data_IF_711541864243
#
_entry.id   IF_711541864243
#
_cell.length_a   1.000
_cell.length_b   1.000
_cell.length_c   1.000
_cell.angle_alpha   90.00
_cell.angle_beta   90.00
_cell.angle_gamma   90.00
#
_symmetry.space_group_name_H-M   'P 1'
#
loop_
_entity.id
_entity.type
_entity.pdbx_description
1 polymer ?
#
# COMPACT_ATOMS: atom_id res chain seq x y z
N UNK A 1 -0.09 29.19 -12.39
CA UNK A 1 0.71 28.79 -11.47
C UNK A 1 0.78 28.81 -10.31
N UNK A 2 -0.37 28.92 -9.60
CA UNK A 2 -0.40 28.66 -7.87
C UNK A 2 -0.86 27.68 -7.24
N UNK A 3 -0.03 26.14 -7.24
CA UNK A 3 -0.16 25.97 -6.60
C UNK A 3 1.50 25.63 -6.08
N UNK A 4 1.67 26.44 -5.54
CA UNK A 4 2.80 26.33 -4.26
C UNK A 4 3.27 24.92 -3.66
N UNK A 5 3.80 24.50 -4.60
CA UNK A 5 4.43 23.01 -4.14
C UNK A 5 6.03 22.91 -3.55
N UNK A 6 6.24 24.39 -2.07
CA UNK A 6 7.26 24.69 -1.99
C UNK A 6 7.60 24.61 -0.49
N UNK A 7 6.10 23.79 0.66
CA UNK A 7 6.27 23.41 1.93
C UNK A 7 6.95 21.79 1.46
N UNK A 8 8.50 21.68 1.36
CA UNK A 8 9.17 20.75 2.19
C UNK A 8 8.80 19.52 2.85
N UNK A 9 8.22 20.36 3.66
CA UNK A 9 7.62 19.31 4.95
C UNK A 9 6.49 18.50 4.11
N UNK A 10 5.85 18.19 3.56
CA UNK A 10 4.79 17.60 2.69
C UNK A 10 5.59 16.80 1.43
N UNK A 11 6.43 17.17 1.09
CA UNK A 11 6.64 16.24 0.27
C UNK A 11 8.27 15.23 0.45
N UNK A 12 8.28 15.80 1.67
CA UNK A 12 9.13 15.06 3.13
C UNK A 12 8.26 13.74 3.28
N UNK A 13 7.37 14.14 3.69
CA UNK A 13 6.27 13.01 4.24
C UNK A 13 5.78 11.99 3.38
N UNK A 14 5.15 13.14 2.26
CA UNK A 14 5.07 12.06 0.95
C UNK A 14 6.36 11.05 0.48
N UNK A 15 7.48 11.88 0.53
CA UNK A 15 8.49 10.45 -0.37
C UNK A 15 9.17 9.69 1.04
N UNK A 16 8.87 9.82 2.17
CA UNK A 16 8.40 8.86 3.72
C UNK A 16 7.95 7.68 3.22
N UNK A 17 6.51 8.35 2.94
CA UNK A 17 5.58 7.29 2.87
C UNK A 17 5.61 6.32 1.68
N UNK A 18 5.99 6.98 0.51
CA UNK A 18 6.62 6.02 -0.68
C UNK A 18 7.22 5.11 -0.54
N UNK A 19 8.65 5.64 0.08
CA UNK A 19 9.34 4.73 0.25
C UNK A 19 8.86 3.32 0.96
N UNK A 20 8.48 3.87 2.47
CA UNK A 20 8.08 2.88 2.81
C UNK A 20 7.43 2.04 2.37
N UNK A 21 5.97 2.26 1.97
CA UNK A 21 4.79 1.39 1.41
C UNK A 21 5.47 0.69 -0.12
N UNK A 22 6.21 1.41 -0.94
CA UNK A 22 7.10 0.74 -2.18
C UNK A 22 7.58 -0.84 -2.13
N UNK A 23 8.36 -1.21 -0.94
CA UNK A 23 8.90 -2.83 -1.01
C UNK A 23 7.06 -3.72 -1.10
N UNK A 24 6.28 -3.26 -0.49
CA UNK A 24 4.52 -4.13 -0.53
C UNK A 24 4.41 -3.91 -1.93
N UNK A 25 3.33 -2.52 -2.21
CA UNK A 25 2.81 -1.76 -3.06
C UNK A 25 3.25 -2.02 -4.32
N UNK A 26 4.76 -1.88 -5.01
CA UNK A 26 5.47 -2.20 -6.17
C UNK A 26 5.75 -3.50 -6.52
N UNK A 27 5.58 -4.78 -5.59
CA UNK A 27 5.33 -5.95 -6.56
C UNK A 27 4.39 -6.34 -6.76
N UNK A 28 3.23 -5.67 -6.19
CA UNK A 28 1.51 -5.93 -5.91
C UNK A 28 0.89 -5.16 -7.47
N UNK A 29 1.46 -3.85 -7.54
CA UNK A 29 1.70 -3.33 -9.12
C UNK A 29 2.07 -4.19 -10.60
N UNK A 30 3.34 -4.88 -10.18
CA UNK A 30 3.63 -5.57 -10.46
C UNK A 30 2.94 -7.01 -11.93
N UNK A 31 2.07 -7.02 -10.36
CA UNK A 31 1.14 -8.63 -11.02
C UNK A 31 -0.22 -7.79 -11.80
N UNK A 32 -0.59 -6.46 -11.61
CA UNK A 32 -1.80 -6.09 -11.60
C UNK A 32 -1.90 -5.47 -13.28
N UNK A 33 -2.97 -5.71 -14.18
CA UNK A 33 -2.99 -4.93 -15.34
C UNK A 33 -3.08 -3.66 -15.49
N UNK A 34 -2.47 -2.69 -16.46
CA UNK A 34 -2.69 -1.72 -16.17
C UNK A 34 -4.37 -1.11 -16.31
N UNK A 35 -4.23 0.05 -15.59
CA UNK A 35 -5.39 0.11 -14.63
C UNK A 35 -5.96 1.74 -15.20
N UNK A 36 -5.02 2.64 -16.31
CA UNK A 36 -5.30 3.81 -17.22
C UNK A 36 -4.66 4.34 -16.06
N UNK A 37 -3.41 4.26 -15.07
CA UNK A 37 -2.77 5.52 -14.43
C UNK A 37 -3.56 5.43 -13.01
N UNK A 38 -4.41 4.42 -12.55
CA UNK A 38 -4.92 4.06 -10.56
C UNK A 38 -3.82 3.61 -10.34
N UNK A 39 -3.21 3.76 -9.39
CA UNK A 39 -3.04 2.80 -8.69
C UNK A 39 -3.59 2.37 -7.66
N UNK A 40 -4.28 1.08 -7.61
CA UNK A 40 -5.15 0.12 -6.93
C UNK A 40 -4.30 -0.42 -6.03
N UNK A 41 -2.97 -0.30 -6.11
CA UNK A 41 -2.32 -1.56 -5.43
C UNK A 41 -2.75 -1.45 -3.63
N UNK A 42 -2.46 0.07 -3.28
CA UNK A 42 -3.01 0.16 -1.93
C UNK A 42 -4.57 -0.67 -1.14
N UNK A 43 -5.60 -0.90 -1.87
CA UNK A 43 -6.17 -1.78 -1.84
C UNK A 43 -6.54 -3.01 -2.08
N UNK A 44 -6.05 -3.17 -3.14
CA UNK A 44 -4.99 -4.84 -2.82
C UNK A 44 -4.19 -5.37 -1.94
N UNK A 45 -3.21 -4.14 -0.96
CA UNK A 45 -2.78 -4.54 -0.10
C UNK A 45 -3.42 -4.75 1.04
N UNK A 46 -4.44 -4.06 1.56
CA UNK A 46 -5.09 -3.59 2.73
C UNK A 46 -5.65 -5.21 2.56
N UNK A 47 -6.59 -5.65 1.38
CA UNK A 47 -7.33 -6.83 1.27
C UNK A 47 -6.28 -8.15 1.46
N UNK A 48 -5.33 -8.27 1.45
CA UNK A 48 -3.91 -9.17 1.42
C UNK A 48 -4.01 -9.58 3.00
N UNK A 49 -3.45 -8.00 3.68
CA UNK A 49 -3.77 -8.35 5.36
C UNK A 49 -4.46 -8.61 6.07
N UNK A 50 -5.89 -8.23 5.84
CA UNK A 50 -7.13 -8.93 6.20
C UNK A 50 -7.27 -10.09 6.32
N UNK A 51 -6.66 -10.57 4.99
CA UNK A 51 -7.10 -12.30 4.62
C UNK A 51 -6.00 -13.03 4.96
N UNK A 52 -4.83 -12.30 5.64
CA UNK A 52 -3.75 -12.73 6.80
C UNK A 52 -3.87 -13.14 7.77
N UNK A 53 -4.43 -11.66 8.40
CA UNK A 53 -5.49 -11.62 9.62
C UNK A 53 -6.12 -12.54 9.96
N UNK A 54 -7.07 -12.89 8.82
CA UNK A 54 -8.51 -13.92 9.07
C UNK A 54 -7.50 -15.61 9.56
N UNK A 55 -6.71 -15.31 8.36
CA UNK A 55 -5.85 -17.12 8.32
C UNK A 55 -5.08 -17.27 9.83
N UNK A 56 -4.15 -16.27 10.29
CA UNK A 56 -3.59 -16.45 11.56
C UNK A 56 -4.30 -16.50 12.78
N UNK A 57 -5.97 -15.89 12.70
CA UNK A 57 -6.51 -16.24 13.78
C UNK A 57 -7.24 -17.22 13.85
N UNK A 58 -7.98 -17.62 12.38
CA UNK A 58 -8.63 -19.30 11.97
C UNK A 58 -7.72 -20.15 12.46
N UNK A 59 -6.57 -20.02 12.12
CA UNK A 59 -6.01 -21.60 12.68
C UNK A 59 -4.96 -21.35 13.92
N UNK A 60 -4.75 -19.76 14.26
CA UNK A 60 -4.11 -19.92 15.54
C UNK A 60 -5.13 -19.95 16.57
N UNK A 61 -6.35 -19.82 16.49
CA UNK A 61 -7.26 -20.39 17.47
C UNK A 61 -7.74 -21.64 17.36
N UNK A 62 -7.75 -22.28 16.09
CA UNK A 62 -7.70 -23.94 15.94
C UNK A 62 -6.68 -24.88 16.66
N UNK A 63 -5.13 -24.31 17.10
CA UNK A 63 -4.36 -24.54 17.49
C UNK A 63 -4.08 -24.63 18.68
N UNK A 64 -4.84 -23.73 19.75
CA UNK A 64 -5.39 -23.86 20.86
C UNK A 64 -6.46 -24.16 21.59
#
# INVERSE_FOLDING_TARGET
>A
SIINNHNNVVRQVSYALFRLTEPVLGPIRRFLPDLGGIDISPIIAIIALQFIRYLVVYYGVQLL
#
